data_IF_381895527114
#
_entry.id   IF_381895527114
#
_cell.length_a   1.000
_cell.length_b   1.000
_cell.length_c   1.000
_cell.angle_alpha   90.00
_cell.angle_beta   90.00
_cell.angle_gamma   90.00
#
_symmetry.space_group_name_H-M   'P 1'
#
loop_
_entity.id
_entity.type
_entity.pdbx_description
1 polymer ?
#
# COMPACT_ATOMS: atom_id res chain seq x y z
N UNK A 1 15.91 1.65 0.03
CA UNK A 1 14.38 0.69 0.18
C UNK A 1 13.87 -0.06 -1.47
N UNK A 2 13.82 -1.63 -0.67
CA UNK A 2 13.07 -2.21 -2.19
C UNK A 2 11.67 -1.41 -2.65
N UNK A 3 11.76 -1.68 -4.27
CA UNK A 3 10.61 -1.06 -4.67
C UNK A 3 9.54 -2.64 -4.86
N UNK A 4 8.43 -2.21 -4.98
CA UNK A 4 7.21 -2.94 -5.18
C UNK A 4 6.12 -2.64 -5.97
N UNK A 5 5.65 -3.31 -7.25
CA UNK A 5 4.24 -2.83 -7.50
C UNK A 5 3.29 -2.90 -6.86
N UNK A 6 1.94 -2.23 -6.56
CA UNK A 6 1.20 -1.84 -5.88
C UNK A 6 0.43 -3.94 -5.76
N UNK A 7 0.13 -4.34 -6.94
CA UNK A 7 0.01 -6.01 -6.99
C UNK A 7 0.77 -6.65 -6.19
N UNK A 8 1.88 -6.52 -5.80
CA UNK A 8 2.64 -7.29 -5.35
C UNK A 8 3.01 -6.72 -3.49
N UNK A 9 1.96 -5.65 -3.26
CA UNK A 9 2.25 -5.70 -1.69
C UNK A 9 1.44 -6.59 -0.67
N UNK A 10 2.13 -6.55 -0.14
CA UNK A 10 1.49 -7.56 1.29
C UNK A 10 1.13 -7.06 2.42
N UNK A 11 0.07 -7.69 3.26
CA UNK A 11 -0.03 -7.17 4.76
C UNK A 11 0.84 -7.57 5.53
N UNK A 12 1.39 -6.58 5.96
CA UNK A 12 2.27 -5.61 6.90
C UNK A 12 3.96 -5.01 6.02
N UNK A 13 3.83 -4.82 4.45
CA UNK A 13 3.94 -4.10 4.26
C UNK A 13 4.29 -2.27 4.39
N UNK A 14 5.55 -2.03 5.40
CA UNK A 14 5.46 -1.11 5.49
C UNK A 14 5.88 0.35 4.13
N UNK A 15 5.54 1.07 4.02
CA UNK A 15 4.97 2.25 2.93
C UNK A 15 5.32 3.16 3.51
N UNK A 16 6.43 4.61 2.90
CA UNK A 16 6.43 5.76 3.14
C UNK A 16 5.66 6.82 2.29
N UNK A 17 4.39 7.35 3.23
CA UNK A 17 3.62 8.27 2.40
C UNK A 17 4.01 9.84 2.33
N UNK A 18 3.98 10.60 1.49
CA UNK A 18 4.55 11.70 0.86
C UNK A 18 6.54 11.86 1.53
N UNK A 19 6.85 10.73 2.32
CA UNK A 19 8.29 11.23 2.56
C UNK A 19 8.15 11.51 4.22
N UNK A 20 7.07 11.38 4.52
CA UNK A 20 6.88 11.95 6.14
C UNK A 20 6.28 10.48 7.00
N UNK A 21 5.12 10.12 6.42
CA UNK A 21 4.68 9.44 7.49
C UNK A 21 4.82 7.86 7.12
N UNK A 22 5.17 6.38 7.63
CA UNK A 22 4.85 5.60 7.52
C UNK A 22 3.72 4.67 7.70
N UNK A 23 3.23 4.00 6.54
CA UNK A 23 2.10 3.75 6.75
C UNK A 23 1.88 2.10 6.59
N UNK A 24 1.00 1.08 7.48
CA UNK A 24 1.16 -0.35 7.16
C UNK A 24 0.05 -0.90 6.47
N UNK A 25 0.79 -2.06 5.32
CA UNK A 25 -0.51 -2.39 4.41
C UNK A 25 -1.48 -3.26 5.46
N UNK A 26 -2.25 -3.43 5.42
CA UNK A 26 -3.43 -4.22 5.84
C UNK A 26 -3.71 -5.06 4.45
N UNK A 27 -4.48 -4.58 3.94
CA UNK A 27 -4.75 -5.20 2.81
C UNK A 27 -4.82 -5.02 1.23
N UNK A 28 -4.32 -5.66 0.41
CA UNK A 28 -4.26 -5.16 -1.16
C UNK A 28 -5.42 -6.44 -1.81
N UNK A 29 -6.27 -5.29 -2.94
CA UNK A 29 -7.71 -5.99 -3.56
C UNK A 29 -7.80 -5.37 -4.93
N UNK A 30 -7.70 -6.51 -5.74
CA UNK A 30 -7.90 -6.00 -6.91
C UNK A 30 -9.10 -5.43 -7.56
N UNK A 31 -9.20 -4.69 -7.94
CA UNK A 31 -10.48 -3.44 -8.32
C UNK A 31 -10.40 -3.62 -9.89
N UNK A 32 -11.83 -4.23 -10.28
CA UNK A 32 -11.92 -3.74 -11.58
C UNK A 32 -12.06 -5.12 -12.45
N UNK A 33 -12.39 -5.15 -13.81
CA UNK A 33 -11.61 -6.32 -14.91
C UNK A 33 -11.81 -5.37 -15.98
N UNK A 34 -10.20 -5.57 -16.61
CA UNK A 34 -9.18 -6.65 -16.37
C UNK A 34 -8.33 -5.57 -15.11
N UNK A 35 -8.69 -6.49 -14.18
CA UNK A 35 -6.67 -6.24 -13.06
C UNK A 35 -6.24 -4.96 -13.17
N UNK A 36 -6.28 -4.01 -13.57
CA UNK A 36 -5.42 -2.75 -14.09
C UNK A 36 -5.01 -1.88 -12.77
N UNK A 37 -6.04 -2.22 -11.66
CA UNK A 37 -6.12 -1.33 -10.46
C UNK A 37 -5.89 -2.16 -9.40
N UNK A 38 -5.42 -1.74 -7.69
CA UNK A 38 -5.70 -2.33 -6.66
C UNK A 38 -6.03 -0.94 -6.03
N UNK A 39 -7.01 -1.59 -4.71
CA UNK A 39 -7.65 -0.73 -3.51
C UNK A 39 -6.31 -1.35 -2.53
N UNK A 40 -5.57 -0.64 -1.81
CA UNK A 40 -4.71 -0.75 -0.91
C UNK A 40 -5.07 0.02 0.37
N UNK A 41 -5.35 -0.95 1.55
CA UNK A 41 -5.62 -0.03 2.74
C UNK A 41 -4.34 -0.44 3.61
N UNK A 42 -4.64 0.54 4.48
CA UNK A 42 -2.78 0.80 5.40
C UNK A 42 -3.71 1.45 6.60
N UNK A 43 -3.09 1.97 7.36
CA UNK A 43 -3.13 2.39 8.69
C UNK A 43 -1.51 3.31 8.98
N UNK A 44 -1.90 4.07 9.86
CA UNK A 44 -0.63 5.06 10.23
C UNK A 44 0.14 4.56 11.02
N UNK A 45 1.37 4.00 10.77
CA UNK A 45 2.18 3.49 12.24
C UNK A 45 1.78 4.07 13.50
N UNK A 46 1.75 3.79 14.06
CA UNK A 46 1.35 4.28 15.75
C UNK A 46 0.09 4.66 15.55
N UNK A 47 -0.88 4.40 14.78
CA UNK A 47 -2.16 4.78 14.82
C UNK A 47 -3.38 4.19 14.23
N UNK A 48 -3.28 2.76 14.01
CA UNK A 48 -4.26 1.82 14.18
C UNK A 48 -5.69 2.05 13.45
N UNK A 49 -6.24 3.28 14.01
CA UNK A 49 -7.71 3.81 13.73
C UNK A 49 -7.91 4.66 12.65
N UNK A 50 -6.10 4.84 12.11
CA UNK A 50 -6.40 5.65 11.06
C UNK A 50 -6.53 4.89 9.81
N UNK A 51 -6.93 4.28 9.20
CA UNK A 51 -7.27 3.74 8.12
C UNK A 51 -7.59 4.30 6.76
N UNK A 52 -6.68 4.25 6.35
CA UNK A 52 -6.40 5.13 4.92
C UNK A 52 -6.65 3.68 3.60
N UNK A 53 -7.48 4.10 2.54
CA UNK A 53 -8.09 3.76 1.83
C UNK A 53 -7.78 4.09 -0.02
N UNK A 54 -6.21 3.43 -0.96
CA UNK A 54 -5.91 4.10 -1.79
C UNK A 54 -5.89 3.40 -2.86
N UNK A 55 -6.89 3.94 -4.16
CA UNK A 55 -6.81 3.22 -5.56
C UNK A 55 -6.06 3.36 -6.17
N UNK A 56 -5.37 2.81 -6.72
CA UNK A 56 -3.70 2.65 -7.73
C UNK A 56 -3.82 1.92 -8.54
N UNK A 57 -3.14 1.89 -9.72
CA UNK A 57 -2.95 1.36 -10.51
C UNK A 57 -1.90 0.34 -10.11
N UNK A 58 -2.07 -1.20 -10.51
CA UNK A 58 -1.71 -2.30 -10.11
C UNK A 58 0.01 -2.46 -10.36
N UNK A 59 0.42 -1.63 -11.06
CA UNK A 59 1.92 -1.67 -11.71
C UNK A 59 2.55 -0.12 -10.99
N UNK A 60 2.01 0.27 -10.25
CA UNK A 60 2.65 1.79 -9.23
C UNK A 60 3.74 1.02 -8.74
N UNK A 61 4.86 1.63 -8.91
CA UNK A 61 5.66 1.01 -7.74
C UNK A 61 5.73 2.05 -6.06
N UNK A 62 5.93 1.08 -5.13
CA UNK A 62 5.72 1.69 -4.07
C UNK A 62 7.55 1.28 -3.65
N UNK A 63 7.56 2.23 -2.90
CA UNK A 63 8.93 2.31 -1.57
C UNK A 63 8.55 1.75 -0.50
N UNK A 64 9.29 0.54 -0.25
CA UNK A 64 8.82 -0.25 0.97
C UNK A 64 10.17 -0.33 2.00
N UNK A 65 9.47 -0.04 3.30
CA UNK A 65 10.75 0.21 4.16
C UNK A 65 11.11 -0.54 5.30
N UNK A 66 10.29 -1.78 5.31
CA UNK A 66 10.26 -2.72 6.35
C UNK A 66 9.21 -4.12 5.25
N UNK A 67 10.33 -5.41 4.94
CA UNK A 67 9.28 -6.66 4.62
C UNK A 67 8.58 -6.97 6.34
#
# INVERSE_FOLDING_TARGET
MPTKEAQHLQPGDVLLHAGISRHVVVTVTPVGRPAGRVEVKTYQLGKPDNVAVTNMPAQTLVEVVLP
#
